data_IF_867234011315
#
_entry.id   IF_867234011315
#
_cell.length_a   1.000
_cell.length_b   1.000
_cell.length_c   1.000
_cell.angle_alpha   90.00
_cell.angle_beta   90.00
_cell.angle_gamma   90.00
#
_symmetry.space_group_name_H-M   'P 1'
#
loop_
_entity.id
_entity.type
_entity.pdbx_description
1 polymer ?
#
# COMPACT_ATOMS: atom_id res chain seq x y z
N UNK A 1 -19.53 12.62 -26.61
CA UNK A 1 -19.93 12.42 -24.96
C UNK A 1 -19.07 11.25 -25.04
N UNK A 2 -17.76 12.03 -24.32
CA UNK A 2 -16.28 11.19 -23.65
C UNK A 2 -16.35 10.35 -22.64
N UNK A 3 -16.72 9.27 -22.69
CA UNK A 3 -16.18 8.60 -21.19
C UNK A 3 -15.10 8.65 -20.51
N UNK A 4 -15.22 9.65 -19.83
CA UNK A 4 -13.45 9.86 -18.71
C UNK A 4 -13.80 8.52 -17.53
N UNK A 5 -13.34 7.36 -18.08
CA UNK A 5 -13.27 6.66 -17.09
C UNK A 5 -11.22 6.75 -16.85
N UNK A 6 -11.56 7.88 -15.83
CA UNK A 6 -10.14 7.91 -15.60
C UNK A 6 -9.52 6.97 -14.57
N UNK A 7 -8.37 6.41 -14.72
CA UNK A 7 -7.54 5.61 -14.12
C UNK A 7 -7.90 6.09 -12.58
N UNK A 8 -8.55 4.89 -11.84
CA UNK A 8 -8.69 4.79 -10.51
C UNK A 8 -7.57 4.07 -9.87
N UNK A 9 -6.87 3.37 -11.00
CA UNK A 9 -6.39 2.12 -11.00
C UNK A 9 -4.98 2.04 -10.30
N UNK A 10 -4.21 3.23 -10.92
CA UNK A 10 -2.89 3.50 -10.86
C UNK A 10 -2.13 3.66 -9.25
N UNK A 11 -3.43 4.26 -8.29
CA UNK A 11 -3.13 4.06 -6.85
C UNK A 11 -2.84 2.90 -5.99
N UNK A 12 -3.30 2.41 -6.68
CA UNK A 12 -2.87 0.54 -6.14
C UNK A 12 -1.82 0.39 -6.35
N UNK A 13 -0.95 0.28 -7.43
CA UNK A 13 0.30 -0.57 -8.17
C UNK A 13 1.20 0.55 -7.12
N UNK A 14 1.14 1.92 -7.25
CA UNK A 14 1.82 3.26 -6.53
C UNK A 14 2.31 2.74 -5.64
N UNK A 15 0.87 2.29 -4.56
CA UNK A 15 0.84 1.98 -2.72
C UNK A 15 1.86 1.09 -2.98
N UNK A 16 1.41 -0.39 -3.43
CA UNK A 16 2.19 -1.52 -3.38
C UNK A 16 3.76 -1.22 -3.72
N UNK A 17 4.34 -0.69 -4.80
CA UNK A 17 5.48 -0.41 -4.35
C UNK A 17 5.85 0.52 -3.28
N UNK A 18 5.74 1.26 -3.25
CA UNK A 18 5.83 1.63 -1.90
C UNK A 18 5.58 0.90 -0.42
N UNK A 19 5.19 -0.13 -0.25
CA UNK A 19 5.20 -0.71 0.66
C UNK A 19 5.98 -1.46 0.65
N UNK A 20 6.38 -2.19 -0.69
CA UNK A 20 7.15 -3.63 -0.83
C UNK A 20 8.76 -3.20 -0.52
N UNK A 21 9.25 -1.61 -1.26
CA UNK A 21 10.07 -0.85 -1.15
C UNK A 21 10.80 -0.72 0.72
N UNK A 22 9.32 -0.33 1.50
CA UNK A 22 9.67 0.54 2.92
C UNK A 22 9.39 -1.25 3.57
N UNK A 23 8.81 -2.45 3.41
CA UNK A 23 9.14 -3.36 4.29
C UNK A 23 10.34 -3.82 3.69
N UNK A 24 11.43 -3.82 2.88
CA UNK A 24 12.36 -4.56 2.25
C UNK A 24 13.80 -3.62 3.10
N UNK A 25 13.53 -2.30 3.18
CA UNK A 25 14.77 -0.88 3.57
C UNK A 25 14.35 -0.94 5.03
N UNK A 26 13.55 -1.33 5.87
CA UNK A 26 13.05 -1.22 6.95
C UNK A 26 13.01 -2.15 8.04
N UNK A 27 13.09 -3.66 7.25
CA UNK A 27 12.27 -5.04 7.91
C UNK A 27 13.49 -5.66 7.59
N UNK A 28 13.74 -5.57 6.35
CA UNK A 28 14.54 -6.42 5.79
C UNK A 28 14.31 -7.88 5.49
N UNK A 29 13.11 -7.78 4.98
CA UNK A 29 12.06 -8.31 5.07
C UNK A 29 11.41 -9.39 3.02
N UNK A 30 11.52 -9.86 2.89
CA UNK A 30 10.89 -9.66 1.38
C UNK A 30 9.31 -10.15 1.00
N UNK A 31 8.72 -8.84 0.64
CA UNK A 31 7.16 -8.84 0.54
C UNK A 31 6.95 -10.17 -0.53
N UNK A 32 5.92 -11.42 -0.19
CA UNK A 32 5.68 -12.18 -0.54
C UNK A 32 3.96 -11.47 -1.04
N UNK A 33 2.75 -11.29 -0.81
CA UNK A 33 1.98 -10.83 -0.98
C UNK A 33 1.58 -9.20 -0.44
N UNK A 34 0.80 -8.66 -0.85
CA UNK A 34 0.25 -7.11 -1.08
C UNK A 34 -1.42 -7.82 -1.00
N UNK A 35 -2.45 -7.17 0.35
CA UNK A 35 -3.66 -7.12 -0.52
C UNK A 35 -4.38 -6.13 -0.09
N UNK A 36 -4.87 -5.34 -0.99
CA UNK A 36 -5.68 -4.27 -0.36
C UNK A 36 -7.08 -4.61 0.15
N UNK A 37 -7.02 -3.66 0.85
CA UNK A 37 -8.66 -3.74 1.37
C UNK A 37 -9.79 -2.84 0.64
N UNK A 38 -10.27 -3.39 0.10
CA UNK A 38 -11.47 -3.26 -0.77
C UNK A 38 -12.75 -2.01 0.63
N UNK A 39 -12.20 -1.28 1.44
CA UNK A 39 -12.71 -0.21 2.19
C UNK A 39 -12.10 1.09 1.82
N UNK A 40 -12.78 2.27 1.94
CA UNK A 40 -12.88 3.49 1.81
C UNK A 40 -11.53 4.03 2.69
N UNK A 41 -10.89 3.32 3.47
CA UNK A 41 -9.85 3.83 3.67
C UNK A 41 -8.48 3.13 3.16
N UNK A 42 -7.47 3.67 2.68
CA UNK A 42 -6.37 2.74 2.22
C UNK A 42 -5.72 2.26 3.71
N UNK A 43 -5.92 0.57 3.31
CA UNK A 43 -4.98 -0.30 3.95
C UNK A 43 -4.85 -1.46 3.09
N UNK A 44 -3.87 -2.02 3.88
CA UNK A 44 -3.22 -3.15 3.00
C UNK A 44 -2.64 -4.25 4.03
N UNK A 45 -2.61 -5.26 3.73
CA UNK A 45 -2.10 -6.84 4.36
C UNK A 45 -1.05 -7.09 3.59
N UNK A 46 0.19 -6.81 4.04
CA UNK A 46 1.30 -7.32 3.64
C UNK A 46 1.74 -8.39 4.07
N UNK A 47 2.08 -9.99 3.28
CA UNK A 47 2.88 -10.89 4.00
C UNK A 47 4.39 -10.66 3.51
N UNK A 48 5.25 -10.52 4.32
CA UNK A 48 6.55 -10.79 3.57
C UNK A 48 7.45 -12.09 4.21
N UNK A 49 8.78 -12.28 4.27
CA UNK A 49 9.14 -13.50 4.60
C UNK A 49 10.63 -12.71 5.16
N UNK A 50 11.30 -12.85 6.23
CA UNK A 50 12.19 -12.98 6.70
C UNK A 50 12.95 -13.66 7.48
N UNK A 51 14.32 -13.97 7.33
CA UNK A 51 14.74 -15.42 8.01
C UNK A 51 14.13 -16.45 7.79
N UNK A 52 13.11 -16.60 7.05
CA UNK A 52 12.71 -17.85 6.77
C UNK A 52 11.23 -17.96 7.36
N UNK A 53 11.13 -17.28 8.32
CA UNK A 53 9.73 -16.95 9.21
C UNK A 53 8.90 -15.83 8.19
N UNK A 54 7.29 -16.19 8.20
CA UNK A 54 6.38 -15.59 7.66
C UNK A 54 6.55 -14.26 8.82
N UNK A 55 6.05 -12.93 7.85
CA UNK A 55 5.64 -11.80 8.66
C UNK A 55 4.75 -11.07 8.40
N UNK A 56 3.61 -11.50 9.13
CA UNK A 56 2.40 -10.35 8.84
C UNK A 56 1.91 -9.65 9.39
N UNK A 57 2.30 -7.87 8.10
CA UNK A 57 1.98 -6.69 8.79
C UNK A 57 0.57 -6.05 7.82
N UNK A 58 0.29 -4.70 8.99
CA UNK A 58 -0.63 -4.70 8.42
C UNK A 58 -0.51 -2.68 8.33
N UNK A 59 -0.96 -2.50 6.87
CA UNK A 59 -0.59 -1.22 6.56
C UNK A 59 -1.59 -0.35 6.65
N UNK A 60 -1.61 1.03 7.08
CA UNK A 60 -2.77 1.73 6.87
C UNK A 60 -2.10 2.77 5.77
N UNK A 61 -2.42 3.25 4.81
CA UNK A 61 -2.44 4.63 4.55
C UNK A 61 -2.53 5.61 5.18
N UNK A 62 -2.07 6.79 5.51
CA UNK A 62 -2.38 8.12 6.02
C UNK A 62 -3.47 8.67 5.52
N UNK A 63 -4.40 9.46 5.51
CA UNK A 63 -5.32 9.95 4.91
C UNK A 63 -4.10 11.87 5.10
N UNK A 64 -3.50 11.78 3.92
CA UNK A 64 -3.00 13.72 3.67
C UNK A 64 -4.29 14.09 3.42
N UNK A 65 -5.02 14.92 5.19
CA UNK A 65 -5.73 15.72 5.01
C UNK A 65 -4.93 16.96 4.77
N UNK A 66 -5.24 17.06 3.68
CA UNK A 66 -4.34 18.54 3.13
C UNK A 66 -4.79 19.78 4.08
N UNK A 67 -4.07 19.80 5.28
CA UNK A 67 -4.95 21.29 6.03
C UNK A 67 -4.43 22.44 5.20
N UNK A 68 -5.08 22.94 4.33
CA UNK A 68 -4.62 23.92 3.85
C UNK A 68 -4.59 25.42 4.83
N UNK A 69 -3.82 26.01 5.44
CA UNK A 69 -4.35 26.96 6.00
C UNK A 69 -4.78 28.18 5.05
N UNK A 70 -5.74 28.79 5.50
CA UNK A 70 -6.38 29.79 5.22
C UNK A 70 -5.48 30.68 4.66
#
# INVERSE_FOLDING_TARGET
MEDTHSDISGLGDQAEALITRWVDENLGAKVVRVDRQGRWRPAWFVEAQRDGQPLRLYIRGERTENFLPY
#
